data_IF_392401616353
#
_entry.id   IF_392401616353
#
_cell.length_a   1.000
_cell.length_b   1.000
_cell.length_c   1.000
_cell.angle_alpha   90.00
_cell.angle_beta   90.00
_cell.angle_gamma   90.00
#
_symmetry.space_group_name_H-M   'P 1'
#
loop_
_entity.id
_entity.type
_entity.pdbx_description
1 polymer ?
#
# COMPACT_ATOMS: atom_id res chain seq x y z
N UNK A 1 -2.38 9.57 7.98
CA UNK A 1 -1.99 10.80 7.19
C UNK A 1 -0.77 11.03 7.72
N UNK A 2 0.62 11.06 6.88
CA UNK A 2 1.64 11.66 7.40
C UNK A 2 2.00 12.96 6.13
N UNK A 3 2.10 13.88 7.54
CA UNK A 3 2.62 15.16 7.27
C UNK A 3 3.25 16.21 8.17
N UNK A 4 4.18 16.90 7.33
CA UNK A 4 5.30 17.91 8.08
C UNK A 4 5.00 19.30 8.03
N UNK A 5 3.66 19.42 7.19
CA UNK A 5 3.48 21.11 6.74
C UNK A 5 1.99 21.34 7.25
N UNK A 6 1.06 20.29 7.56
CA UNK A 6 0.00 20.19 7.53
C UNK A 6 -0.60 20.47 9.20
N UNK A 7 -1.58 21.25 9.46
CA UNK A 7 -1.60 21.38 11.00
C UNK A 7 -3.15 20.76 11.73
N UNK A 8 -3.96 20.50 10.40
CA UNK A 8 -5.12 19.87 10.91
C UNK A 8 -5.95 19.03 9.40
N UNK A 9 -6.57 18.07 9.75
CA UNK A 9 -7.35 17.42 8.66
C UNK A 9 -8.83 17.70 8.52
N UNK A 10 -9.39 16.93 8.13
CA UNK A 10 -11.21 17.11 8.06
C UNK A 10 -11.39 15.72 7.54
N UNK A 11 -12.64 14.96 7.75
CA UNK A 11 -13.30 13.69 7.18
C UNK A 11 -12.44 12.65 8.02
N UNK A 12 -12.66 11.48 6.79
CA UNK A 12 -12.32 10.26 7.26
C UNK A 12 -10.19 10.03 7.73
N UNK A 13 -9.85 11.40 7.65
CA UNK A 13 -8.47 11.04 7.71
C UNK A 13 -7.90 11.98 9.58
N UNK A 14 -7.36 11.31 9.43
CA UNK A 14 -6.21 11.70 10.77
C UNK A 14 -4.86 12.01 10.55
N UNK A 15 -4.36 13.37 11.13
CA UNK A 15 -2.64 13.51 11.43
C UNK A 15 -2.46 12.15 11.91
N UNK A 16 -0.80 11.58 11.46
CA UNK A 16 0.12 10.26 12.15
C UNK A 16 0.83 11.80 13.04
N UNK A 17 1.22 11.19 14.36
CA UNK A 17 1.81 11.99 15.43
C UNK A 17 2.86 11.36 15.92
N UNK A 18 2.84 9.86 15.80
CA UNK A 18 3.90 8.45 15.98
C UNK A 18 5.01 8.50 15.14
N UNK A 19 5.56 7.60 15.42
CA UNK A 19 6.60 7.00 14.51
C UNK A 19 5.89 6.43 13.24
N UNK A 20 6.43 5.84 11.58
CA UNK A 20 5.61 4.67 11.26
C UNK A 20 5.65 3.52 11.51
N UNK A 21 6.36 2.66 12.44
CA UNK A 21 6.06 1.74 12.92
C UNK A 21 5.04 1.69 14.40
N UNK A 22 4.88 2.53 15.11
CA UNK A 22 3.92 2.69 16.14
C UNK A 22 2.82 3.05 15.53
N UNK A 23 2.80 4.01 13.99
CA UNK A 23 1.11 4.41 13.73
C UNK A 23 0.75 2.72 13.01
N UNK A 24 1.56 2.02 11.96
CA UNK A 24 1.79 0.96 11.26
C UNK A 24 0.61 -0.42 12.65
N UNK A 25 1.37 -0.34 13.62
CA UNK A 25 1.14 -1.34 14.63
C UNK A 25 -0.46 -0.36 15.23
N UNK A 26 -0.32 0.56 15.25
CA UNK A 26 -1.83 1.26 15.87
C UNK A 26 -2.73 0.80 14.83
N UNK A 27 -2.72 0.75 13.71
CA UNK A 27 -3.03 0.81 12.32
C UNK A 27 -3.81 -0.97 12.46
N UNK A 28 -2.56 -1.87 12.17
CA UNK A 28 -2.89 -3.11 12.27
C UNK A 28 -4.08 -3.78 13.32
N UNK A 29 -3.87 -3.09 14.65
CA UNK A 29 -5.14 -3.16 15.78
C UNK A 29 -5.97 -2.80 15.87
N UNK A 30 -6.03 -1.97 15.14
CA UNK A 30 -7.87 -1.52 14.63
C UNK A 30 -8.57 -1.96 13.62
N UNK A 31 -7.80 -3.11 12.77
CA UNK A 31 -9.05 -3.92 11.90
C UNK A 31 -8.05 -5.07 11.71
N UNK A 32 -8.99 -5.74 11.26
CA UNK A 32 -8.60 -7.49 10.75
C UNK A 32 -8.73 -7.41 9.15
N UNK A 33 -8.55 -6.23 8.87
CA UNK A 33 -8.50 -5.95 7.52
C UNK A 33 -6.39 -5.55 6.79
N UNK A 34 -6.43 -5.97 5.60
CA UNK A 34 -4.91 -5.11 4.71
C UNK A 34 -4.99 -3.65 5.15
N UNK A 35 -3.75 -3.36 5.49
CA UNK A 35 -3.35 -2.52 5.80
C UNK A 35 -2.42 -1.74 4.55
N UNK A 36 -2.74 -0.73 3.95
CA UNK A 36 -2.23 0.02 2.82
C UNK A 36 -1.36 0.90 2.75
N UNK A 37 -0.10 1.19 2.23
CA UNK A 37 1.19 2.22 2.56
C UNK A 37 1.21 2.82 1.10
N UNK A 38 0.90 4.28 1.25
CA UNK A 38 0.55 5.65 -0.15
C UNK A 38 1.51 6.06 0.07
N UNK A 39 2.19 6.67 -1.20
CA UNK A 39 3.41 7.32 -1.23
C UNK A 39 4.68 6.98 -1.42
N UNK A 40 5.45 7.37 -2.19
CA UNK A 40 6.86 6.84 -2.45
C UNK A 40 7.84 6.77 -1.04
N UNK A 41 7.76 7.89 -0.19
CA UNK A 41 8.62 8.25 0.31
C UNK A 41 8.46 7.71 1.40
N UNK A 42 6.78 7.08 2.17
CA UNK A 42 6.82 7.04 3.04
C UNK A 42 6.75 5.42 3.38
N UNK A 43 6.47 4.78 1.70
CA UNK A 43 6.67 3.27 1.59
C UNK A 43 8.05 2.56 1.48
N UNK A 44 8.83 3.29 1.04
CA UNK A 44 10.53 3.52 0.98
C UNK A 44 10.86 3.22 2.72
N UNK A 45 10.23 4.36 3.44
CA UNK A 45 10.74 4.15 4.93
C UNK A 45 10.33 3.20 5.39
N UNK A 46 9.14 2.41 5.41
CA UNK A 46 8.42 1.26 5.77
C UNK A 46 9.04 -0.18 5.21
N UNK A 47 9.34 0.03 3.83
CA UNK A 47 10.30 -1.02 3.77
C UNK A 47 11.46 -1.08 4.07
N UNK A 48 11.95 -0.14 4.74
CA UNK A 48 13.43 -0.32 5.27
C UNK A 48 13.46 -0.39 6.53
N UNK A 49 11.94 -0.72 7.10
CA UNK A 49 11.69 -1.10 8.68
C UNK A 49 11.16 -2.53 8.47
N UNK A 50 11.35 -3.03 7.16
CA UNK A 50 10.53 -4.43 7.19
C UNK A 50 8.86 -4.60 7.83
N UNK A 51 8.37 -3.04 7.54
CA UNK A 51 6.88 -3.13 7.74
C UNK A 51 5.65 -3.58 6.53
N UNK A 52 6.87 -3.96 5.66
CA UNK A 52 5.57 -4.47 4.64
C UNK A 52 5.72 -6.03 4.28
N UNK A 53 4.89 -6.46 3.97
CA UNK A 53 4.47 -8.47 3.68
C UNK A 53 4.38 -7.72 2.35
N UNK A 54 3.41 -7.77 1.71
CA UNK A 54 2.72 -7.70 0.18
C UNK A 54 3.07 -6.47 -0.57
N UNK A 55 3.74 -6.79 -1.73
CA UNK A 55 3.44 -6.00 -2.52
C UNK A 55 2.81 -6.02 -4.05
N UNK A 56 1.28 -5.49 -3.77
CA UNK A 56 0.44 -5.39 -5.19
C UNK A 56 1.12 -4.45 -5.94
N UNK A 57 1.62 -4.74 -7.06
CA UNK A 57 2.20 -3.74 -7.97
C UNK A 57 1.81 -3.83 -9.25
N UNK A 58 1.24 -2.59 -10.16
CA UNK A 58 0.58 -2.51 -11.20
C UNK A 58 1.83 -1.68 -12.25
N UNK A 59 2.08 -2.77 -12.99
CA UNK A 59 2.65 -2.24 -14.48
C UNK A 59 1.91 -1.94 -15.64
N UNK A 60 2.44 -0.62 -15.73
CA UNK A 60 1.55 0.20 -17.21
C UNK A 60 3.21 -0.15 -18.04
N UNK A 61 2.35 -0.38 -19.21
CA UNK A 61 3.44 -0.58 -20.80
C UNK A 61 4.21 1.02 -21.40
N UNK A 62 4.20 1.80 -20.29
CA UNK A 62 4.81 2.81 -20.57
C UNK A 62 6.22 3.10 -20.10
N UNK A 63 7.24 4.10 -20.85
CA UNK A 63 8.54 4.84 -20.63
C UNK A 63 8.33 5.57 -19.96
N UNK A 64 8.58 5.93 -18.56
CA UNK A 64 8.18 7.63 -18.07
C UNK A 64 9.56 7.87 -17.89
N UNK A 65 10.84 7.65 -18.08
CA UNK A 65 12.16 8.34 -18.64
C UNK A 65 12.87 9.09 -17.72
N UNK A 66 12.28 9.16 -16.04
CA UNK A 66 12.73 9.56 -15.00
C UNK A 66 11.56 9.83 -13.74
N UNK A 67 11.49 9.72 -12.48
CA UNK A 67 10.82 9.73 -11.82
C UNK A 67 10.98 9.60 -9.79
N UNK A 68 10.68 9.30 -9.57
CA UNK A 68 10.81 9.12 -7.94
C UNK A 68 10.48 7.27 -7.83
N UNK A 69 11.50 6.56 -7.56
CA UNK A 69 11.82 5.16 -7.80
C UNK A 69 10.58 4.45 -6.87
N UNK A 70 10.23 3.55 -7.60
CA UNK A 70 8.75 2.56 -6.90
C UNK A 70 9.26 1.99 -5.86
N UNK A 71 10.84 1.24 -6.07
CA UNK A 71 11.20 0.62 -4.74
C UNK A 71 12.62 1.02 -4.19
N UNK A 72 13.04 1.27 -3.17
CA UNK A 72 14.17 1.85 -2.68
C UNK A 72 14.84 0.71 -3.03
N UNK A 73 16.68 0.93 -3.05
CA UNK A 73 17.46 -0.12 -2.76
C UNK A 73 17.18 -1.28 -2.51
N UNK A 74 16.73 -2.27 -3.05
CA UNK A 74 16.35 -3.69 -2.22
C UNK A 74 16.88 -4.84 -2.67
N UNK A 75 18.16 -5.16 -1.58
CA UNK A 75 18.80 -6.44 -0.99
C UNK A 75 18.46 -7.92 -0.97
N UNK A 76 17.02 -7.95 -0.86
CA UNK A 76 16.48 -9.20 -0.38
C UNK A 76 15.82 -9.65 -2.15
N UNK A 77 15.56 -10.92 -2.23
CA UNK A 77 14.47 -11.59 -3.16
C UNK A 77 13.14 -11.42 -2.39
N UNK A 78 12.28 -11.22 -3.45
CA UNK A 78 10.87 -12.03 -2.88
C UNK A 78 9.98 -12.63 -3.93
N UNK A 79 9.32 -13.12 -3.09
CA UNK A 79 8.66 -14.20 -4.39
C UNK A 79 7.70 -14.11 -4.88
N UNK A 80 7.46 -13.94 -6.46
CA UNK A 80 6.23 -13.65 -6.75
C UNK A 80 5.04 -14.90 -6.44
N UNK A 81 4.00 -14.61 -5.97
CA UNK A 81 2.87 -15.05 -5.75
C UNK A 81 1.69 -15.40 -6.67
N UNK A 82 1.54 -13.93 -7.61
CA UNK A 82 0.29 -13.57 -8.15
C UNK A 82 0.34 -12.78 -9.21
N UNK A 83 0.06 -13.25 -10.81
CA UNK A 83 0.07 -12.68 -11.79
C UNK A 83 -0.37 -12.18 -12.29
N UNK A 84 -1.22 -10.82 -12.73
CA UNK A 84 -2.70 -10.71 -13.17
C UNK A 84 -2.48 -9.83 -14.71
N UNK A 85 -3.17 -10.72 -15.75
CA UNK A 85 -3.08 -9.44 -16.67
C UNK A 85 -4.50 -8.75 -17.06
N UNK A 86 -4.51 -7.18 -17.39
CA UNK A 86 -5.60 -6.07 -16.76
C UNK A 86 -5.26 -6.36 -18.28
N UNK A 87 -7.08 -6.13 -19.13
CA UNK A 87 -7.02 -5.08 -20.52
C UNK A 87 -6.14 -3.65 -20.21
N UNK A 88 -5.77 -3.35 -21.46
CA UNK A 88 -5.43 -1.56 -21.46
C UNK A 88 -6.05 -0.94 -20.86
N UNK A 89 -7.57 -0.70 -20.79
CA UNK A 89 -8.98 0.04 -19.72
C UNK A 89 -9.18 -0.52 -18.49
N UNK A 90 -8.85 -1.18 -18.26
CA UNK A 90 -9.20 -2.33 -16.77
C UNK A 90 -8.28 -1.77 -15.97
N UNK A 91 -9.01 -0.66 -15.50
CA UNK A 91 -8.79 0.06 -13.38
C UNK A 91 -8.76 -1.24 -12.49
N UNK A 92 -7.44 -1.44 -12.35
CA UNK A 92 -7.36 -2.08 -11.23
C UNK A 92 -8.07 -1.65 -10.10
N UNK A 93 -9.29 -2.52 -10.29
CA UNK A 93 -10.13 -2.51 -8.99
C UNK A 93 -9.64 -3.26 -8.21
N UNK A 94 -8.91 -2.89 -6.45
CA UNK A 94 -9.18 -3.09 -5.89
C UNK A 94 -9.59 -4.63 -5.47
N UNK A 95 -9.35 -5.90 -6.05
CA UNK A 95 -10.18 -7.37 -5.75
C UNK A 95 -9.57 -7.65 -4.33
N UNK A 96 -11.05 -7.57 -3.37
CA UNK A 96 -11.04 -8.28 -2.50
C UNK A 96 -11.16 -9.76 -2.80
N UNK A 97 -10.30 -11.01 -1.80
CA UNK A 97 -10.27 -12.20 -1.41
C UNK A 97 -11.98 -12.43 -0.82
N UNK A 98 -12.52 -12.56 -1.08
CA UNK A 98 -14.34 -13.46 -0.46
C UNK A 98 -13.00 -14.37 0.20
N UNK A 99 -13.53 -14.22 1.85
CA UNK A 99 -13.39 -15.80 2.01
C UNK A 99 -14.55 -16.64 1.93
N UNK A 100 -14.03 -18.16 1.86
CA UNK A 100 -14.92 -19.37 1.57
C UNK A 100 -16.22 -19.13 2.41
N UNK A 101 -17.09 -18.51 3.08
CA UNK A 101 -18.38 -17.92 3.91
C UNK A 101 -18.92 -16.88 3.77
N UNK A 102 -18.55 -15.83 2.88
CA UNK A 102 -19.20 -14.66 2.10
C UNK A 102 -20.09 -15.11 0.64
N UNK A 103 -21.37 -15.30 1.45
CA UNK A 103 -21.85 -15.73 0.08
C UNK A 103 -22.61 -14.17 -0.62
N UNK A 104 -22.37 -13.88 -1.77
CA UNK A 104 -23.40 -13.05 -2.56
C UNK A 104 -24.59 -12.51 -1.92
N UNK A 105 -24.82 -11.32 -1.23
CA UNK A 105 -26.29 -10.57 -0.81
C UNK A 105 -26.89 -10.86 -1.93
N UNK A 106 -28.20 -11.29 -2.30
CA UNK A 106 -29.00 -11.13 -3.61
C UNK A 106 -29.44 -9.73 -3.64
#
# INVERSE_FOLDING_TARGET
>A
MFSRTIDAVQGNARLAQASIGEEVETAISQTDKDVAIGGATLASAAIGLGLVDEFRMFRNPVIVGGGTPFLPPVTEAISLVRNVRFARDSRALPTRRLGPDEKPNA
#
